data_IF_922651476078
#
_entry.id   IF_922651476078
#
_cell.length_a   1.000
_cell.length_b   1.000
_cell.length_c   1.000
_cell.angle_alpha   90.00
_cell.angle_beta   90.00
_cell.angle_gamma   90.00
#
_symmetry.space_group_name_H-M   'P 1'
#
loop_
_entity.id
_entity.type
_entity.pdbx_description
1 polymer ?
#
# COMPACT_ATOMS: atom_id res chain seq x y z
N UNK A 1 -19.50 -12.07 -8.62
CA UNK A 1 -18.18 -12.01 -7.73
C UNK A 1 -17.84 -10.88 -7.89
N UNK A 2 -18.25 -9.30 -6.78
CA UNK A 2 -18.08 -8.18 -6.91
C UNK A 2 -15.85 -8.49 -7.23
N UNK A 3 -15.48 -7.46 -8.56
CA UNK A 3 -14.16 -7.31 -8.20
C UNK A 3 -13.80 -6.26 -7.83
N UNK A 4 -13.04 -6.41 -6.82
CA UNK A 4 -12.40 -4.87 -6.24
C UNK A 4 -10.88 -4.57 -6.86
N UNK A 5 -10.77 -3.29 -6.95
CA UNK A 5 -10.38 -2.34 -7.41
C UNK A 5 -8.86 -1.92 -6.40
N UNK A 6 -8.50 -2.80 -6.46
CA UNK A 6 -7.09 -3.01 -4.95
C UNK A 6 -5.94 -1.62 -5.12
N UNK A 7 -5.68 -1.09 -6.89
CA UNK A 7 -4.76 -0.06 -6.89
C UNK A 7 -5.87 1.41 -6.52
N UNK A 8 -7.06 1.64 -6.78
CA UNK A 8 -7.86 2.27 -6.75
C UNK A 8 -7.93 3.01 -4.97
N UNK A 9 -8.63 1.56 -4.57
CA UNK A 9 -8.36 2.23 -3.17
C UNK A 9 -7.23 1.85 -2.73
N UNK A 10 -5.74 1.88 -2.71
CA UNK A 10 -4.67 1.99 -2.07
C UNK A 10 -4.65 3.44 -2.23
N UNK A 11 -4.71 3.69 -3.85
CA UNK A 11 -4.44 4.92 -3.85
C UNK A 11 -5.58 6.24 -3.16
N UNK A 12 -6.48 5.90 -2.96
CA UNK A 12 -7.21 6.89 -2.16
C UNK A 12 -6.98 7.18 -0.72
N UNK A 13 -6.58 5.81 -0.41
CA UNK A 13 -6.08 5.30 1.47
C UNK A 13 -5.16 6.63 1.81
N UNK A 14 -3.99 6.51 0.43
CA UNK A 14 -2.37 7.19 0.14
C UNK A 14 -3.28 8.87 0.09
N UNK A 15 -4.35 8.89 -0.39
CA UNK A 15 -4.29 10.41 -0.28
C UNK A 15 -5.05 10.57 0.83
N UNK A 16 -5.93 10.10 1.83
CA UNK A 16 -6.55 10.73 3.44
C UNK A 16 -5.34 10.34 4.36
N UNK A 17 -4.17 9.61 4.10
CA UNK A 17 -3.11 9.39 5.17
C UNK A 17 -2.16 11.16 4.36
N UNK A 18 -2.46 11.79 3.49
CA UNK A 18 -1.62 12.89 3.47
C UNK A 18 -0.73 12.90 2.28
N UNK A 19 -0.61 11.49 1.42
CA UNK A 19 0.41 11.41 0.07
C UNK A 19 0.18 12.39 -0.77
N UNK A 20 1.10 12.98 -1.61
CA UNK A 20 0.93 13.77 -2.88
C UNK A 20 1.10 12.81 -4.16
N UNK A 21 1.96 11.87 -4.09
CA UNK A 21 2.57 10.53 -5.18
C UNK A 21 1.74 9.64 -4.92
N UNK A 22 0.45 9.64 -3.84
CA UNK A 22 -0.56 8.62 -4.04
C UNK A 22 -0.55 8.00 -5.19
N UNK A 23 -0.87 8.18 -6.47
CA UNK A 23 -0.73 7.13 -7.62
C UNK A 23 -0.11 6.63 -7.64
N UNK A 24 1.06 7.69 -8.00
CA UNK A 24 2.49 6.33 -8.54
C UNK A 24 2.62 5.38 -7.34
N UNK A 25 2.65 5.48 -6.10
CA UNK A 25 2.97 4.91 -4.94
C UNK A 25 1.89 3.59 -4.99
N UNK A 26 0.27 3.82 -5.09
CA UNK A 26 -0.22 2.54 -5.13
C UNK A 26 -0.05 1.80 -6.35
N UNK A 27 -0.20 2.32 -7.45
CA UNK A 27 0.89 1.52 -8.76
C UNK A 27 1.96 0.11 -8.01
N UNK A 28 2.93 1.07 -7.73
CA UNK A 28 4.13 0.18 -7.44
C UNK A 28 3.84 -1.47 -5.96
N UNK A 29 3.00 -0.48 -4.96
CA UNK A 29 2.83 -1.40 -4.37
C UNK A 29 1.61 -2.33 -4.70
N UNK A 30 0.80 -2.31 -4.98
CA UNK A 30 0.46 -3.14 -5.51
C UNK A 30 0.95 -4.00 -6.83
N UNK A 31 1.71 -3.71 -7.68
CA UNK A 31 2.36 -4.37 -8.59
C UNK A 31 3.58 -5.43 -7.41
N UNK A 32 3.87 -4.65 -6.76
CA UNK A 32 5.21 -5.57 -5.67
C UNK A 32 3.87 -6.80 -4.98
N UNK A 33 3.11 -6.50 -4.60
CA UNK A 33 1.92 -6.98 -3.30
C UNK A 33 1.88 -8.47 -4.59
N UNK A 34 1.42 -8.20 -5.44
CA UNK A 34 0.71 -8.58 -6.66
C UNK A 34 2.30 -10.38 -6.97
N UNK A 35 3.21 -9.74 -7.46
CA UNK A 35 4.83 -10.48 -6.99
C UNK A 35 4.78 -10.86 -5.86
N UNK A 36 4.81 -10.67 -5.21
CA UNK A 36 4.74 -11.43 -3.89
C UNK A 36 4.02 -12.30 -3.42
N UNK A 37 2.53 -12.41 -4.19
CA UNK A 37 1.47 -13.35 -3.85
C UNK A 37 1.92 -14.32 -4.81
N UNK A 38 2.23 -14.12 -5.44
CA UNK A 38 2.62 -15.06 -6.86
C UNK A 38 3.98 -15.76 -7.10
N UNK A 39 5.26 -15.17 -6.64
CA UNK A 39 6.69 -15.36 -6.37
C UNK A 39 6.90 -16.28 -5.15
N UNK A 40 6.58 -16.09 -3.62
CA UNK A 40 6.51 -16.12 -2.43
C UNK A 40 6.23 -17.58 -2.85
N UNK A 41 6.53 -18.50 -1.76
CA UNK A 41 5.87 -20.00 -1.34
C UNK A 41 4.66 -19.61 -1.07
N UNK A 42 3.60 -20.71 -0.66
CA UNK A 42 2.35 -20.75 -0.05
C UNK A 42 2.90 -21.09 1.52
N UNK A 43 2.36 -19.88 2.47
CA UNK A 43 2.10 -20.10 3.48
C UNK A 43 1.09 -19.60 3.87
N UNK A 44 0.26 -20.34 5.19
CA UNK A 44 -0.98 -19.95 5.93
C UNK A 44 -0.99 -18.85 6.65
N UNK A 45 0.30 -17.92 7.19
CA UNK A 45 0.45 -16.89 7.21
C UNK A 45 0.47 -15.43 6.48
N UNK A 46 0.72 -15.79 5.36
CA UNK A 46 0.49 -14.82 4.37
C UNK A 46 -1.20 -14.28 4.36
N UNK A 47 -1.54 -13.23 4.22
CA UNK A 47 -2.81 -12.57 4.39
C UNK A 47 -2.25 -11.37 3.19
N UNK A 48 -3.24 -11.83 2.23
CA UNK A 48 -3.23 -10.73 0.56
C UNK A 48 -4.44 -9.76 0.51
N UNK A 49 -4.83 -10.12 1.51
CA UNK A 49 -6.50 -9.17 1.66
C UNK A 49 -6.19 -7.53 2.03
N UNK A 50 -7.53 -6.69 1.73
CA UNK A 50 -7.40 -5.35 2.24
C UNK A 50 -6.92 -4.83 3.16
N UNK A 51 -7.30 -5.78 4.84
CA UNK A 51 -7.26 -5.34 6.15
C UNK A 51 -5.54 -5.42 5.85
N UNK A 52 -4.17 -6.23 5.46
CA UNK A 52 -3.20 -6.13 5.62
C UNK A 52 -3.00 -4.86 5.35
N UNK A 53 -3.21 -4.72 3.67
CA UNK A 53 -2.86 -3.40 2.50
C UNK A 53 -3.10 -2.11 3.30
N UNK A 54 -4.60 -1.99 4.37
CA UNK A 54 -4.80 -0.71 5.08
C UNK A 54 -3.81 -0.77 6.13
N UNK A 55 -3.51 -1.61 6.50
CA UNK A 55 -2.36 -1.66 8.26
C UNK A 55 -1.43 -1.13 7.86
N UNK A 56 -0.12 -1.26 6.41
CA UNK A 56 0.74 -0.76 5.91
C UNK A 56 0.23 0.93 5.37
N UNK A 57 -0.73 1.06 4.58
CA UNK A 57 -0.89 2.23 4.51
C UNK A 57 -1.11 3.47 5.78
N UNK A 58 -1.67 2.22 6.68
CA UNK A 58 -1.74 3.53 7.87
C UNK A 58 -0.33 3.67 8.73
N UNK A 59 0.17 3.17 8.51
CA UNK A 59 1.92 3.11 8.82
C UNK A 59 3.05 4.28 8.03
N UNK A 60 2.62 4.03 6.81
CA UNK A 60 3.04 4.68 5.65
C UNK A 60 2.80 6.38 6.43
N UNK A 61 1.18 6.70 5.98
CA UNK A 61 0.73 7.81 6.74
C UNK A 61 1.39 8.59 7.95
N UNK A 62 1.50 7.41 9.16
CA UNK A 62 2.21 8.00 10.12
C UNK A 62 3.63 8.21 10.67
N UNK A 63 4.24 7.65 9.58
CA UNK A 63 5.84 7.72 9.16
C UNK A 63 6.03 9.28 8.22
N UNK A 64 4.67 9.94 7.39
CA UNK A 64 4.96 10.76 6.72
C UNK A 64 4.27 11.79 7.73
N UNK A 65 3.88 11.49 8.70
CA UNK A 65 3.16 12.63 9.43
C UNK A 65 4.41 12.76 10.81
N UNK A 66 5.46 11.66 11.18
CA UNK A 66 6.61 11.95 12.03
C UNK A 66 7.59 12.44 11.68
N UNK A 67 7.73 12.44 10.25
CA UNK A 67 9.31 13.34 9.40
C UNK A 67 8.13 14.32 8.22
N UNK A 68 8.22 15.06 8.08
CA UNK A 68 7.18 15.43 6.75
C UNK A 68 8.06 16.21 5.78
N UNK A 69 9.01 16.36 6.21
CA UNK A 69 10.35 16.08 4.66
C UNK A 69 10.97 15.35 4.32
N UNK A 70 10.58 13.93 4.81
CA UNK A 70 11.20 12.72 4.07
C UNK A 70 10.66 12.45 2.66
N UNK A 71 11.42 12.22 1.64
CA UNK A 71 10.77 11.59 0.84
C UNK A 71 9.74 10.66 1.11
N UNK A 72 8.53 10.94 -0.19
CA UNK A 72 7.37 10.01 -0.12
C UNK A 72 7.79 8.43 -0.15
N UNK A 73 8.85 8.24 -1.55
CA UNK A 73 9.24 7.28 -2.06
C UNK A 73 10.23 6.40 -1.25
N UNK A 74 10.61 6.86 0.05
CA UNK A 74 10.87 6.19 1.28
C UNK A 74 10.62 6.04 2.32
N UNK A 75 9.49 6.69 2.50
CA UNK A 75 8.07 6.10 3.60
C UNK A 75 7.31 4.89 2.86
N UNK A 76 7.25 4.77 1.33
CA UNK A 76 6.96 4.02 0.65
C UNK A 76 6.56 2.79 -0.64
#
# INVERSE_FOLDING_TARGET
MVILDFELICEMMLVAEGLIDARLLSRKFISLYTLCRELLSKQDHYDWGLRAIKSVLVVAGSLKRGDRNRPEDQVM
#
